data_IF_653297289365
#
_entry.id   IF_653297289365
#
_cell.length_a   1.000
_cell.length_b   1.000
_cell.length_c   1.000
_cell.angle_alpha   90.00
_cell.angle_beta   90.00
_cell.angle_gamma   90.00
#
_symmetry.space_group_name_H-M   'P 1'
#
loop_
_entity.id
_entity.type
_entity.pdbx_description
1 polymer ?
#
# COMPACT_ATOMS: atom_id res chain seq x y z
N UNK A 1 -1.69 -12.71 1.41
CA UNK A 1 -0.75 -11.26 1.64
C UNK A 1 -0.60 -11.12 3.26
N UNK A 2 -1.35 -11.41 4.51
CA UNK A 2 -0.72 -11.27 5.42
C UNK A 2 0.20 -12.53 6.03
N UNK A 3 -0.14 -14.06 5.87
CA UNK A 3 0.81 -14.93 6.21
C UNK A 3 2.15 -14.54 5.17
N UNK A 4 2.10 -13.85 4.02
CA UNK A 4 3.07 -14.13 3.49
C UNK A 4 4.09 -12.29 3.77
N UNK A 5 3.56 -11.70 4.50
CA UNK A 5 4.40 -10.60 5.26
C UNK A 5 5.05 -11.25 6.17
N UNK A 6 4.20 -12.38 7.50
CA UNK A 6 4.93 -12.63 8.48
C UNK A 6 6.30 -13.61 8.51
N UNK A 7 6.27 -14.15 6.99
CA UNK A 7 6.94 -15.24 6.86
C UNK A 7 8.22 -14.27 5.79
N UNK A 8 8.28 -12.92 5.82
CA UNK A 8 9.44 -12.24 5.42
C UNK A 8 9.48 -12.39 3.62
N UNK A 9 8.89 -13.52 2.63
CA UNK A 9 8.99 -13.32 1.99
C UNK A 9 8.03 -12.26 0.94
N UNK A 10 8.59 -10.97 0.97
CA UNK A 10 7.68 -9.98 0.23
C UNK A 10 7.60 -9.86 -1.67
N UNK A 11 8.82 -10.74 -1.90
CA UNK A 11 8.35 -11.35 -3.44
C UNK A 11 7.14 -11.63 -3.91
N UNK A 12 6.94 -13.26 -3.07
CA UNK A 12 5.80 -14.33 -3.31
C UNK A 12 4.66 -12.97 -3.12
N UNK A 13 5.01 -12.19 -1.95
CA UNK A 13 3.82 -11.30 -1.49
C UNK A 13 3.24 -10.19 -2.96
N UNK A 14 4.14 -9.30 -3.20
CA UNK A 14 4.29 -8.81 -4.94
C UNK A 14 3.47 -9.72 -5.96
N UNK A 15 3.57 -10.94 -5.98
CA UNK A 15 3.32 -11.49 -7.02
C UNK A 15 1.86 -12.12 -6.48
N UNK A 16 1.54 -12.16 -5.84
CA UNK A 16 0.26 -12.42 -5.49
C UNK A 16 -0.58 -11.29 -5.10
N UNK A 17 -0.06 -10.42 -4.84
CA UNK A 17 -0.80 -8.75 -5.04
C UNK A 17 -1.18 -8.16 -6.46
N UNK A 18 0.27 -8.46 -7.60
CA UNK A 18 -0.45 -8.08 -8.94
C UNK A 18 -1.62 -9.30 -9.69
N UNK A 19 -1.50 -10.85 -8.94
CA UNK A 19 -2.51 -11.49 -9.43
C UNK A 19 -4.40 -11.45 -8.57
N UNK A 20 -3.96 -10.81 -7.42
CA UNK A 20 -5.20 -10.42 -7.06
C UNK A 20 -5.61 -8.94 -7.06
N UNK A 21 -4.98 -8.46 -7.80
CA UNK A 21 -5.43 -6.92 -8.37
C UNK A 21 -5.75 -7.28 -9.70
N UNK A 22 -5.38 -8.47 -10.57
CA UNK A 22 -6.30 -8.36 -11.65
C UNK A 22 -7.62 -9.49 -11.12
N UNK A 23 -8.09 -9.91 -10.40
CA UNK A 23 -9.14 -10.73 -10.38
C UNK A 23 -9.62 -9.69 -9.56
N UNK A 24 -9.14 -8.43 -8.61
CA UNK A 24 -10.17 -7.81 -7.89
C UNK A 24 -11.03 -6.50 -8.94
N UNK A 25 -10.20 -6.25 -10.01
CA UNK A 25 -10.54 -5.70 -11.28
C UNK A 25 -11.83 -6.46 -12.19
N UNK A 26 -12.16 -7.53 -12.36
CA UNK A 26 -12.77 -8.00 -12.26
C UNK A 26 -14.09 -8.25 -11.47
N UNK A 27 -14.09 -7.87 -10.31
CA UNK A 27 -15.31 -7.96 -9.43
C UNK A 27 -15.90 -7.17 -9.26
N UNK A 28 -15.22 -5.66 -9.42
CA UNK A 28 -15.60 -4.32 -8.72
C UNK A 28 -15.67 -4.29 -8.03
N UNK A 29 -15.02 -5.00 -7.11
CA UNK A 29 -15.18 -4.78 -5.51
C UNK A 29 -14.06 -3.92 -4.87
N UNK A 30 -14.30 -2.65 -4.93
CA UNK A 30 -13.18 -1.52 -4.97
C UNK A 30 -13.39 -1.46 -3.16
N UNK A 31 -14.03 -1.80 -2.44
CA UNK A 31 -13.35 -1.70 -0.77
C UNK A 31 -12.17 -2.30 -0.50
N UNK A 32 -12.67 -4.19 -1.42
CA UNK A 32 -11.46 -5.24 -1.14
C UNK A 32 -10.00 -4.62 -1.82
N UNK A 33 -10.43 -3.96 -2.83
CA UNK A 33 -9.26 -3.50 -3.81
C UNK A 33 -8.83 -2.07 -2.73
N UNK A 34 -8.99 -1.32 -2.50
CA UNK A 34 -8.09 -0.37 -1.62
C UNK A 34 -7.56 -0.85 -0.34
N UNK A 35 -7.98 -2.07 0.46
CA UNK A 35 -7.29 -2.95 1.42
C UNK A 35 -6.03 -3.71 0.55
N UNK A 36 -6.22 -4.20 -0.42
CA UNK A 36 -5.42 -4.69 -1.10
C UNK A 36 -3.99 -3.78 -1.41
N UNK A 37 -4.47 -2.76 -1.61
CA UNK A 37 -3.38 -1.68 -1.75
C UNK A 37 -2.57 -1.25 -1.02
N UNK A 38 -3.51 -0.95 0.33
CA UNK A 38 -2.90 -0.31 1.28
C UNK A 38 -1.81 -1.47 2.17
N UNK A 39 -1.75 -2.73 1.91
CA UNK A 39 -1.24 -3.76 1.69
C UNK A 39 0.39 -3.70 1.26
N UNK A 40 -0.01 -3.72 0.11
CA UNK A 40 1.07 -3.43 -1.17
C UNK A 40 1.74 -2.44 -0.25
N UNK A 41 1.53 -1.30 -0.43
CA UNK A 41 2.07 -0.22 0.32
C UNK A 41 3.24 -0.65 1.57
N UNK A 42 2.59 -1.10 2.18
CA UNK A 42 3.30 -1.47 3.83
C UNK A 42 4.39 -2.54 3.15
N UNK A 43 4.32 -3.65 2.07
CA UNK A 43 5.27 -4.49 1.47
C UNK A 43 6.27 -3.65 0.67
N UNK A 44 5.57 -2.68 -0.29
CA UNK A 44 6.76 -1.83 -0.73
C UNK A 44 7.80 -1.28 0.62
N UNK A 45 7.37 -0.70 1.62
CA UNK A 45 8.14 -0.03 2.20
C UNK A 45 9.42 -0.77 3.09
N UNK A 46 8.67 -2.22 3.31
CA UNK A 46 9.91 -3.36 3.93
C UNK A 46 10.87 -3.35 3.05
N UNK A 47 10.16 -3.49 1.88
CA UNK A 47 11.79 -3.78 0.23
C UNK A 47 12.10 -2.22 0.46
N UNK A 48 11.89 -1.11 1.01
CA UNK A 48 12.77 0.02 0.73
C UNK A 48 12.38 0.87 -0.29
N UNK A 49 11.10 0.33 -1.12
CA UNK A 49 10.91 1.22 -2.12
C UNK A 49 9.65 2.09 -1.90
N UNK A 50 9.84 3.23 -1.36
CA UNK A 50 8.92 4.14 -0.81
C UNK A 50 8.41 4.98 -2.09
N UNK A 51 8.63 5.37 -2.98
CA UNK A 51 8.12 5.72 -4.26
C UNK A 51 6.97 4.72 -5.18
N UNK A 52 7.34 3.83 -4.42
CA UNK A 52 6.37 2.20 -5.23
C UNK A 52 4.57 2.75 -3.95
N UNK A 53 5.48 2.45 -2.60
CA UNK A 53 4.73 3.00 -1.77
C UNK A 53 3.53 3.38 -1.66
N UNK A 54 4.16 4.84 -1.71
CA UNK A 54 3.12 6.25 -2.06
C UNK A 54 2.69 6.40 -3.03
N UNK A 55 2.87 5.87 -4.34
CA UNK A 55 1.60 5.46 -5.27
C UNK A 55 0.60 4.58 -4.86
N UNK A 56 0.92 3.63 -4.79
CA UNK A 56 0.08 2.42 -4.09
C UNK A 56 -0.99 3.34 -3.24
N UNK A 57 -0.26 4.34 -2.57
CA UNK A 57 -1.29 4.80 -1.20
C UNK A 57 -2.46 5.82 -1.99
N UNK A 58 -1.46 6.29 -3.07
CA UNK A 58 -2.27 7.47 -4.20
C UNK A 58 -3.36 6.74 -4.40
N UNK A 59 -3.64 5.79 -5.16
CA UNK A 59 -3.99 4.85 -6.21
C UNK A 59 -5.45 4.73 -4.74
N UNK A 60 -4.70 3.71 -3.65
CA UNK A 60 -5.76 3.54 -2.41
C UNK A 60 -6.90 4.60 -2.47
N UNK A 61 -6.41 5.59 -2.13
CA UNK A 61 -6.84 6.95 -1.75
C UNK A 61 -8.47 7.64 -2.95
N UNK A 62 -7.66 7.42 -4.12
CA UNK A 62 -8.64 7.87 -5.23
C UNK A 62 -9.70 6.72 -5.57
N UNK A 63 -9.52 5.19 -5.30
CA UNK A 63 -10.43 4.53 -5.59
C UNK A 63 -11.42 4.81 -3.81
N UNK A 64 -10.87 4.30 -2.77
CA UNK A 64 -11.43 5.30 -1.58
C UNK A 64 -12.67 6.44 -1.92
N UNK A 65 -11.77 7.21 -2.13
CA UNK A 65 -13.30 8.61 -2.98
C UNK A 65 -14.12 8.08 -3.72
N UNK A 66 -13.70 7.20 -4.22
CA UNK A 66 -14.70 6.68 -5.44
C UNK A 66 -16.32 5.90 -4.96
N UNK A 67 -16.37 5.47 -3.40
CA UNK A 67 -17.09 4.12 -3.04
C UNK A 67 -18.29 4.96 -1.78
N UNK A 68 -17.48 5.63 -1.12
CA UNK A 68 -17.84 6.26 -0.32
C UNK A 68 -17.55 5.12 1.30
N UNK A 69 -16.10 5.27 1.63
CA UNK A 69 -15.72 4.46 2.31
C UNK A 69 -16.20 4.84 3.59
N UNK A 70 -16.10 3.38 4.39
CA UNK A 70 -16.94 2.95 5.38
C UNK A 70 -15.24 3.82 6.29
N UNK A 71 -15.73 4.96 7.90
CA UNK A 71 -14.57 5.53 7.95
C UNK A 71 -14.02 4.85 9.03
N UNK A 72 -13.64 3.48 8.52
CA UNK A 72 -12.50 2.47 9.69
C UNK A 72 -11.25 2.56 8.59
N UNK A 73 -11.45 2.84 6.96
CA UNK A 73 -10.90 2.30 5.75
C UNK A 73 -10.81 3.89 5.82
N UNK A 74 -11.59 5.16 5.92
CA UNK A 74 -10.45 6.32 6.06
C UNK A 74 -9.30 6.56 7.02
N UNK A 75 -9.50 6.08 7.83
CA UNK A 75 -8.54 6.39 9.31
C UNK A 75 -7.52 5.57 9.14
N UNK A 76 -7.32 4.72 8.34
CA UNK A 76 -6.70 3.49 8.09
C UNK A 76 -5.43 4.30 6.90
N UNK A 77 -6.32 5.03 6.00
CA UNK A 77 -5.47 5.93 5.11
C UNK A 77 -5.03 7.08 5.35
N UNK A 78 -5.66 7.55 6.24
CA UNK A 78 -4.98 8.52 6.52
C UNK A 78 -3.69 8.75 8.00
N UNK A 79 -3.97 7.36 8.90
CA UNK A 79 -2.69 7.07 9.27
C UNK A 79 -1.63 6.30 8.40
N UNK A 80 -1.97 5.91 7.15
CA UNK A 80 -1.04 5.60 6.46
C UNK A 80 -0.08 6.80 5.90
N UNK A 81 -0.87 7.23 5.51
CA UNK A 81 -0.64 8.62 4.87
C UNK A 81 0.31 9.54 5.38
N UNK A 82 0.15 9.69 6.82
CA UNK A 82 1.23 10.50 7.95
C UNK A 82 2.34 9.34 8.22
N UNK A 83 2.54 8.40 8.35
CA UNK A 83 3.46 7.40 8.17
C UNK A 83 4.17 7.54 7.40
N UNK A 84 3.82 7.51 6.04
CA UNK A 84 4.68 7.92 4.78
C UNK A 84 4.85 8.80 4.72
N UNK A 85 4.20 10.50 4.91
CA UNK A 85 4.89 11.45 4.87
C UNK A 85 6.16 11.79 5.96
N UNK A 86 6.15 11.28 6.95
CA UNK A 86 7.21 10.76 8.26
C UNK A 86 8.28 10.56 8.05
N UNK A 87 8.18 9.29 7.09
CA UNK A 87 8.70 8.54 6.36
C UNK A 87 10.06 9.15 5.04
N UNK A 88 9.12 10.24 4.49
CA UNK A 88 9.66 10.66 3.23
C UNK A 88 10.91 11.52 4.09
N UNK A 89 10.51 12.69 5.09
CA UNK A 89 10.82 13.66 5.59
C UNK A 89 12.03 12.85 6.52
N UNK A 90 12.48 11.92 6.95
CA UNK A 90 13.32 11.69 7.68
C UNK A 90 14.74 10.79 7.20
N UNK A 91 14.24 10.38 5.54
CA UNK A 91 15.06 10.27 4.75
C UNK A 91 15.88 11.18 3.97
N UNK A 92 15.43 12.02 3.92
CA UNK A 92 16.54 13.00 3.52
C UNK A 92 17.89 13.89 4.04
N UNK A 93 18.05 12.82 5.03
CA UNK A 93 19.95 13.12 5.17
C UNK A 93 20.33 11.75 5.27
N UNK A 94 20.07 10.59 4.68
CA UNK A 94 21.01 9.53 4.51
C UNK A 94 20.84 8.81 3.08
N UNK A 95 20.64 9.45 2.12
CA UNK A 95 20.92 8.84 0.52
C UNK A 95 21.17 9.38 -0.24
N UNK A 96 22.64 10.35 -0.22
CA UNK A 96 23.58 10.60 -0.88
C UNK A 96 24.96 10.31 -0.35
N UNK A 97 25.29 8.77 0.35
CA UNK A 97 26.56 7.96 0.20
C UNK A 97 25.91 6.37 0.10
N UNK A 98 26.40 6.35 -1.27
CA UNK A 98 26.59 4.75 -2.29
C UNK A 98 25.11 4.66 -2.51
#
# INVERSE_FOLDING_TARGET
MGLYYENENYEEALKLGSKLLRELKKLDDKALLVEVQLMESRVYYRLGNLQRARASLTSARTTANGIYCPPRLQANLDLLSGKWFYASSCIIPFSSEF
#
